data_IF_974517395093
#
_entry.id   IF_974517395093
#
_cell.length_a   1.000
_cell.length_b   1.000
_cell.length_c   1.000
_cell.angle_alpha   90.00
_cell.angle_beta   90.00
_cell.angle_gamma   90.00
#
_symmetry.space_group_name_H-M   'P 1'
#
loop_
_entity.id
_entity.type
_entity.pdbx_description
1 polymer ?
#
# COMPACT_ATOMS: atom_id res chain seq x y z
N UNK A 1 -45.56 27.57 1.07
CA UNK A 1 -44.22 27.03 0.39
C UNK A 1 -42.87 28.01 0.34
N UNK A 2 -42.21 27.59 1.88
CA UNK A 2 -40.73 28.09 2.38
C UNK A 2 -40.50 27.31 3.13
N UNK A 3 -39.41 27.25 4.07
CA UNK A 3 -38.52 27.18 4.98
C UNK A 3 -38.51 25.49 5.39
N UNK A 4 -37.94 24.87 4.50
CA UNK A 4 -37.11 23.87 4.94
C UNK A 4 -35.77 23.66 4.65
N UNK A 5 -35.09 24.67 4.04
CA UNK A 5 -34.02 24.61 3.85
C UNK A 5 -32.49 25.28 4.85
N UNK A 6 -33.17 25.99 5.44
CA UNK A 6 -32.24 26.94 6.41
C UNK A 6 -32.10 26.22 7.57
N UNK A 7 -32.68 24.97 8.34
CA UNK A 7 -32.60 24.46 9.81
C UNK A 7 -31.70 23.20 9.81
N UNK A 8 -30.65 22.68 8.44
CA UNK A 8 -29.42 22.16 8.82
C UNK A 8 -28.07 22.74 9.23
N UNK A 9 -28.12 24.11 8.80
CA UNK A 9 -27.08 24.66 9.56
C UNK A 9 -26.66 25.31 10.31
N UNK A 10 -27.98 24.88 11.50
CA UNK A 10 -27.74 25.71 12.58
C UNK A 10 -27.42 24.56 13.90
N UNK A 11 -27.36 23.66 13.22
CA UNK A 11 -26.42 22.63 14.17
C UNK A 11 -25.23 22.57 14.12
N UNK A 12 -24.33 22.45 15.08
CA UNK A 12 -22.94 23.40 15.85
C UNK A 12 -21.89 22.08 15.00
N UNK A 13 -22.17 20.65 14.81
CA UNK A 13 -21.56 19.92 13.92
C UNK A 13 -22.06 20.35 12.69
N UNK A 14 -22.72 21.03 12.30
CA UNK A 14 -22.97 20.81 10.78
C UNK A 14 -22.00 20.94 9.83
N UNK A 15 -21.06 21.76 9.83
CA UNK A 15 -19.88 21.87 8.80
C UNK A 15 -19.00 21.50 9.34
N UNK A 16 -18.81 20.84 10.64
CA UNK A 16 -17.61 19.50 10.78
C UNK A 16 -18.01 18.17 9.68
N UNK A 17 -19.37 17.91 9.80
CA UNK A 17 -20.06 16.60 9.45
C UNK A 17 -19.91 17.21 7.70
N UNK A 18 -20.22 18.32 6.86
CA UNK A 18 -19.92 19.01 5.68
C UNK A 18 -18.41 18.32 5.22
N UNK A 19 -17.68 19.23 6.15
CA UNK A 19 -16.09 18.87 6.06
C UNK A 19 -16.01 17.37 5.60
N UNK A 20 -16.15 16.56 7.03
CA UNK A 20 -16.09 15.12 6.22
C UNK A 20 -16.52 14.48 5.52
N UNK A 21 -17.38 15.07 4.81
CA UNK A 21 -18.64 14.62 3.81
C UNK A 21 -17.90 14.72 2.48
N UNK A 22 -17.41 16.06 2.47
CA UNK A 22 -16.62 16.51 1.27
C UNK A 22 -15.05 15.63 1.33
N UNK A 23 -14.26 15.10 2.33
CA UNK A 23 -13.28 15.02 2.34
C UNK A 23 -12.99 13.59 2.28
N UNK A 24 -14.39 12.89 2.30
CA UNK A 24 -14.30 11.46 2.75
C UNK A 24 -14.09 10.12 1.59
N UNK A 25 -13.52 10.84 0.55
CA UNK A 25 -12.81 10.24 -0.41
C UNK A 25 -11.70 10.67 -0.67
N UNK A 26 -10.71 11.47 -0.12
CA UNK A 26 -9.41 11.79 0.11
C UNK A 26 -8.71 10.63 1.01
N UNK A 27 -8.00 10.05 0.52
CA UNK A 27 -6.84 9.11 1.09
C UNK A 27 -6.15 9.55 1.43
N UNK A 28 -5.12 9.20 2.28
CA UNK A 28 -3.94 9.91 2.57
C UNK A 28 -3.04 8.22 2.65
N UNK A 29 -4.00 7.30 2.63
CA UNK A 29 -3.12 5.98 2.37
C UNK A 29 -3.10 5.19 1.06
N UNK A 30 -1.63 5.18 0.63
CA UNK A 30 -1.77 4.67 -0.95
C UNK A 30 -1.18 2.97 -0.61
N UNK A 31 -1.03 2.05 -1.55
CA UNK A 31 -0.15 0.85 -2.00
C UNK A 31 -0.56 0.74 -3.15
N UNK A 32 1.19 0.59 -3.78
CA UNK A 32 1.47 0.37 -5.09
C UNK A 32 2.83 -1.25 -4.70
N UNK A 33 2.24 -1.72 -6.21
CA UNK A 33 2.75 -3.16 -6.44
C UNK A 33 3.90 -2.54 -7.13
N UNK A 34 5.41 -3.33 -6.74
CA UNK A 34 6.75 -2.97 -7.44
C UNK A 34 7.06 -4.72 -7.97
N UNK A 35 6.83 -4.71 -9.21
CA UNK A 35 7.31 -6.20 -9.98
C UNK A 35 9.05 -6.11 -10.63
N UNK A 36 10.10 -7.23 -10.14
CA UNK A 36 10.96 -7.26 -10.67
C UNK A 36 10.81 -8.08 -12.23
N UNK A 37 11.39 -7.17 -13.20
CA UNK A 37 11.52 -8.27 -14.50
C UNK A 37 12.99 -8.51 -14.92
N UNK A 38 13.53 -9.77 -15.10
CA UNK A 38 14.57 -9.98 -15.39
C UNK A 38 14.63 -10.42 -17.35
N UNK A 39 15.79 -9.86 -17.86
CA UNK A 39 15.46 -10.29 -19.47
C UNK A 39 15.27 -11.43 -19.42
N UNK A 40 14.27 -11.12 -20.36
CA UNK A 40 13.39 -12.01 -21.08
C UNK A 40 12.23 -13.05 -21.00
N UNK A 41 11.88 -12.58 -19.29
CA UNK A 41 10.89 -12.71 -18.93
C UNK A 41 9.29 -12.40 -19.48
N UNK A 42 8.40 -13.28 -19.90
CA UNK A 42 7.19 -12.43 -20.45
C UNK A 42 5.92 -12.94 -19.40
N UNK A 43 5.93 -14.10 -19.36
CA UNK A 43 4.63 -14.09 -18.48
C UNK A 43 4.19 -13.77 -17.26
N UNK A 44 3.41 -13.63 -16.38
CA UNK A 44 3.16 -13.39 -14.57
C UNK A 44 3.95 -14.41 -14.04
N UNK A 45 3.47 -15.72 -14.39
CA UNK A 45 4.24 -16.60 -13.56
C UNK A 45 6.25 -16.36 -13.23
N UNK A 46 6.53 -16.31 -14.57
CA UNK A 46 8.05 -15.60 -14.37
C UNK A 46 8.71 -14.20 -13.69
N UNK A 47 7.43 -13.35 -13.78
CA UNK A 47 8.13 -12.00 -13.24
C UNK A 47 7.56 -12.29 -11.26
N UNK A 48 6.56 -13.39 -10.83
CA UNK A 48 6.21 -13.29 -9.71
C UNK A 48 6.94 -14.44 -9.06
N UNK A 49 7.90 -15.25 -10.20
CA UNK A 49 8.72 -16.29 -9.32
C UNK A 49 9.94 -15.92 -9.10
N UNK A 50 10.45 -14.37 -9.05
CA UNK A 50 11.56 -13.89 -8.78
C UNK A 50 11.55 -14.04 -7.86
N UNK A 51 12.68 -14.71 -7.12
CA UNK A 51 13.36 -14.47 -5.64
C UNK A 51 14.60 -13.91 -5.41
N UNK A 52 15.64 -13.44 -6.23
CA UNK A 52 16.72 -13.14 -6.60
C UNK A 52 16.46 -11.72 -6.71
N UNK A 53 17.38 -10.68 -5.89
CA UNK A 53 17.34 -8.75 -6.23
C UNK A 53 18.34 -8.76 -7.02
N UNK A 54 18.91 -7.76 -8.37
CA UNK A 54 19.88 -7.68 -8.56
C UNK A 54 20.07 -6.21 -7.56
N UNK A 55 21.74 -5.97 -7.87
CA UNK A 55 22.26 -4.10 -6.97
C UNK A 55 21.59 -3.61 -7.13
N UNK A 56 21.05 -3.38 -8.71
CA UNK A 56 20.16 -2.05 -9.41
C UNK A 56 18.81 -2.26 -8.72
N UNK A 57 18.13 -2.86 -8.45
CA UNK A 57 16.69 -3.50 -7.77
C UNK A 57 16.52 -2.94 -6.71
N UNK A 58 17.83 -3.59 -5.72
CA UNK A 58 17.80 -3.35 -4.20
C UNK A 58 18.18 -1.67 -3.86
N UNK A 59 18.96 -0.77 -4.83
CA UNK A 59 19.43 0.37 -4.91
C UNK A 59 17.94 1.45 -5.11
N UNK A 60 17.38 0.63 -6.29
CA UNK A 60 16.13 1.27 -6.62
C UNK A 60 15.04 1.68 -5.40
N UNK A 61 14.78 -0.17 -4.64
CA UNK A 61 14.10 0.16 -3.53
C UNK A 61 14.28 0.81 -2.31
N UNK A 62 15.81 0.98 -2.25
CA UNK A 62 16.00 2.11 -1.12
C UNK A 62 16.05 3.42 -1.57
N UNK A 63 16.06 3.70 -2.85
CA UNK A 63 15.58 5.05 -3.14
C UNK A 63 13.89 5.50 -3.36
N UNK A 64 13.47 4.64 -3.02
CA UNK A 64 11.66 4.19 -3.28
C UNK A 64 10.89 4.99 -1.35
N UNK A 65 12.02 3.93 -0.67
CA UNK A 65 11.47 4.37 0.76
C UNK A 65 12.56 3.84 1.59
N UNK A 66 11.99 3.22 2.96
CA UNK A 66 12.83 2.72 3.85
C UNK A 66 12.33 1.28 3.82
N UNK A 67 13.33 0.24 3.98
CA UNK A 67 13.01 -0.91 4.38
C UNK A 67 12.44 -1.29 5.33
N UNK A 68 11.10 -1.79 5.73
CA UNK A 68 10.62 -2.10 7.27
C UNK A 68 10.07 -3.46 7.65
N UNK A 69 10.35 -3.86 8.86
CA UNK A 69 10.16 -4.88 9.37
C UNK A 69 8.79 -5.08 9.22
N UNK A 70 7.75 -6.20 8.73
CA UNK A 70 6.34 -6.49 8.43
C UNK A 70 5.63 -6.67 10.33
N UNK A 71 6.62 -7.51 10.99
CA UNK A 71 6.37 -8.02 12.56
C UNK A 71 6.01 -6.68 13.27
N UNK A 72 4.97 -6.52 14.27
CA UNK A 72 4.81 -5.57 14.57
C UNK A 72 4.89 -3.82 13.97
N UNK A 73 4.49 -3.69 12.54
CA UNK A 73 4.49 -2.69 11.83
C UNK A 73 3.59 -1.72 12.60
N UNK A 74 3.48 -0.39 12.95
CA UNK A 74 2.86 0.48 13.11
C UNK A 74 1.95 1.38 12.22
N UNK A 75 2.97 1.70 11.48
CA UNK A 75 2.39 2.41 10.11
C UNK A 75 1.22 1.81 9.20
N UNK A 76 0.57 2.55 8.18
CA UNK A 76 -0.12 2.00 6.96
C UNK A 76 0.47 0.52 6.19
N UNK A 77 -0.47 -0.46 6.82
CA UNK A 77 0.28 -2.38 6.52
C UNK A 77 -0.35 -1.91 5.00
N UNK A 78 -1.16 -1.20 4.43
CA UNK A 78 -1.41 -1.79 2.79
C UNK A 78 -2.53 -3.16 2.38
N UNK A 79 -2.46 -3.52 3.63
CA UNK A 79 -3.26 -5.11 3.91
C UNK A 79 -2.38 -6.38 4.02
N UNK A 80 -1.26 -5.85 3.96
CA UNK A 80 0.21 -6.97 4.45
C UNK A 80 -0.21 -7.31 5.85
N UNK A 81 0.71 -8.14 6.34
CA UNK A 81 0.42 -8.60 7.61
C UNK A 81 1.55 -8.96 8.37
N UNK A 82 0.85 -8.20 9.60
CA UNK A 82 1.97 -7.40 10.67
C UNK A 82 1.85 -8.60 11.77
N UNK A 83 1.04 -9.81 12.25
CA UNK A 83 1.18 -10.38 13.43
C UNK A 83 1.19 -12.18 13.09
N UNK A 84 1.16 -12.66 11.77
CA UNK A 84 1.81 -13.94 11.53
C UNK A 84 2.66 -14.27 10.74
N UNK A 85 3.19 -13.10 9.61
CA UNK A 85 4.21 -13.20 8.60
C UNK A 85 3.85 -13.83 6.99
N UNK A 86 2.51 -13.83 7.30
CA UNK A 86 1.90 -14.74 6.01
C UNK A 86 2.15 -14.02 4.78
N UNK A 87 2.18 -13.06 4.69
CA UNK A 87 3.24 -11.62 3.35
C UNK A 87 4.29 -11.50 3.45
N UNK A 88 5.14 -12.28 3.87
CA UNK A 88 6.49 -11.96 4.23
C UNK A 88 6.91 -11.34 5.33
N UNK A 89 8.28 -11.42 5.84
CA UNK A 89 8.87 -10.80 6.78
C UNK A 89 9.30 -8.98 6.55
N UNK A 90 9.39 -8.30 5.62
CA UNK A 90 9.64 -6.80 5.30
C UNK A 90 9.16 -6.60 4.24
N UNK A 91 8.99 -5.09 3.65
CA UNK A 91 8.54 -4.45 2.84
C UNK A 91 9.05 -3.12 2.69
N UNK A 92 9.22 -2.10 1.95
CA UNK A 92 9.43 -0.84 1.46
C UNK A 92 8.26 0.20 1.79
N UNK A 93 8.72 0.93 2.48
CA UNK A 93 7.45 1.84 3.83
C UNK A 93 7.83 3.56 3.03
N UNK A 94 7.13 4.00 3.00
CA UNK A 94 7.63 6.05 2.97
C UNK A 94 6.62 6.80 3.29
N UNK A 95 6.75 7.91 3.89
CA UNK A 95 5.45 8.69 4.12
C UNK A 95 6.33 9.99 3.17
N UNK A 96 5.09 10.72 2.23
CA UNK A 96 5.37 11.59 0.95
C UNK A 96 4.15 12.68 1.76
N UNK A 97 4.68 13.87 1.65
CA UNK A 97 4.17 14.88 1.64
C UNK A 97 2.18 14.41 2.55
N UNK A 98 2.88 13.98 4.12
CA UNK A 98 1.93 13.41 4.35
C UNK A 98 0.58 12.05 4.26
N UNK A 99 1.41 11.59 3.06
CA UNK A 99 0.50 10.41 2.68
C UNK A 99 1.20 9.21 3.21
N UNK A 100 1.09 8.43 3.80
CA UNK A 100 1.75 6.51 3.55
C UNK A 100 1.38 6.17 2.64
N UNK A 101 2.93 5.16 2.29
CA UNK A 101 2.95 4.29 1.14
C UNK A 101 3.57 3.40 1.48
N UNK A 102 3.20 2.29 1.31
CA UNK A 102 2.70 0.83 1.48
C UNK A 102 3.16 -0.12 -0.18
N UNK A 103 4.66 -0.28 -0.37
CA UNK A 103 5.11 -1.20 -1.55
C UNK A 103 5.06 -2.58 -1.39
N UNK A 104 4.32 -2.72 -2.29
CA UNK A 104 4.00 -4.58 -2.22
C UNK A 104 5.48 -5.07 -3.32
N UNK A 105 6.49 -5.30 -2.62
CA UNK A 105 7.67 -5.74 -3.58
C UNK A 105 7.31 -7.51 -4.09
N UNK A 106 7.65 -7.55 -5.25
CA UNK A 106 7.20 -9.10 -5.42
C UNK A 106 8.48 -9.84 -5.12
N UNK A 107 9.21 -9.50 -4.72
CA UNK A 107 10.75 -10.59 -4.28
C UNK A 107 10.97 -10.56 -2.65
N UNK A 108 9.29 -9.81 -2.11
CA UNK A 108 9.51 -9.69 -0.73
C UNK A 108 8.44 -10.44 0.07
N UNK A 109 7.26 -10.91 -1.12
CA UNK A 109 6.01 -11.63 -1.03
C UNK A 109 6.60 -12.93 -0.63
N UNK A 110 5.95 -14.00 -0.18
CA UNK A 110 5.72 -15.37 0.21
C UNK A 110 5.73 -15.74 -1.47
N UNK A 111 6.84 -17.14 -1.89
CA UNK A 111 7.00 -17.56 -2.75
C UNK A 111 5.89 -18.86 -2.53
N UNK A 112 4.65 -19.59 -3.37
CA UNK A 112 4.17 -21.06 -2.98
C UNK A 112 4.76 -21.82 -4.58
N UNK A 113 5.43 -22.50 -4.22
CA UNK A 113 5.68 -23.85 -5.53
C UNK A 113 4.34 -24.32 -5.86
N UNK A 114 4.48 -24.26 -7.03
CA UNK A 114 3.35 -24.97 -8.11
C UNK A 114 2.07 -24.03 -8.07
N UNK A 115 2.20 -22.64 -7.11
CA UNK A 115 1.37 -21.82 -7.83
C UNK A 115 1.53 -20.69 -8.71
N UNK A 116 1.06 -21.33 -10.38
CA UNK A 116 1.33 -20.15 -11.32
C UNK A 116 1.12 -18.45 -10.70
N UNK A 117 0.00 -18.59 -10.33
CA UNK A 117 -0.25 -17.01 -9.53
C UNK A 117 0.05 -16.14 -8.80
N UNK A 118 0.52 -17.06 -7.61
CA UNK A 118 1.15 -16.51 -6.48
C UNK A 118 0.22 -15.66 -5.66
N UNK A 119 -0.77 -16.16 -5.92
CA UNK A 119 -1.94 -15.81 -4.84
C UNK A 119 -2.05 -15.60 -3.17
#
# INVERSE_FOLDING_TARGET
MKLTGYLLLSRPQASRLIVTFDEHVISNNFKFGVIYQKFGQTTEEELFGNMEESPSFVEFLEFLGHKVELHDFKGFRGGLDVAHGQTGTESVYTTFHNMDIMFHVSTKLPYTEGDSQQV
#
